data_IF_065243978595
#
_entry.id   IF_065243978595
#
_cell.length_a   1.000
_cell.length_b   1.000
_cell.length_c   1.000
_cell.angle_alpha   90.00
_cell.angle_beta   90.00
_cell.angle_gamma   90.00
#
_symmetry.space_group_name_H-M   'P 1'
#
loop_
_entity.id
_entity.type
_entity.pdbx_description
1 polymer ?
#
# COMPACT_ATOMS: atom_id res chain seq x y z
N UNK A 1 28.14 -20.69 9.88
CA UNK A 1 26.35 -21.06 9.49
C UNK A 1 25.97 -21.15 11.17
N UNK A 2 26.44 -21.84 11.70
CA UNK A 2 26.04 -22.18 13.04
C UNK A 2 25.58 -21.14 13.88
N UNK A 3 26.21 -20.33 13.95
CA UNK A 3 25.97 -18.82 14.96
C UNK A 3 24.77 -18.40 14.84
N UNK A 4 24.53 -17.87 13.35
CA UNK A 4 23.48 -17.54 12.47
C UNK A 4 22.38 -18.19 13.04
N UNK A 5 22.07 -20.04 12.88
CA UNK A 5 21.10 -20.72 13.34
C UNK A 5 20.52 -20.84 15.04
N UNK A 6 21.91 -20.64 15.56
CA UNK A 6 21.55 -20.37 16.98
C UNK A 6 21.50 -18.77 17.31
N UNK A 7 21.25 -17.73 16.72
CA UNK A 7 20.94 -16.43 17.17
C UNK A 7 19.37 -16.50 16.05
N UNK A 8 19.08 -16.96 14.97
CA UNK A 8 17.73 -17.17 14.27
C UNK A 8 16.76 -17.87 15.23
N UNK A 9 16.64 -19.13 15.77
CA UNK A 9 16.08 -19.77 16.59
C UNK A 9 16.49 -19.05 18.15
N UNK A 10 17.21 -18.57 18.69
CA UNK A 10 16.84 -17.50 19.56
C UNK A 10 15.70 -16.68 19.95
N UNK A 11 15.60 -15.97 18.74
CA UNK A 11 14.47 -14.95 18.35
C UNK A 11 13.25 -15.68 18.16
N UNK A 12 13.21 -16.77 17.40
CA UNK A 12 11.82 -17.06 17.27
C UNK A 12 11.50 -18.17 18.36
N UNK A 13 12.38 -18.80 19.31
CA UNK A 13 11.65 -19.05 20.61
C UNK A 13 11.56 -18.37 21.35
N UNK A 14 10.95 -17.18 21.58
CA UNK A 14 10.68 -15.90 22.33
C UNK A 14 9.31 -15.71 22.17
N UNK A 15 8.50 -16.24 23.35
CA UNK A 15 6.91 -16.53 23.66
C UNK A 15 6.23 -15.17 23.23
N UNK A 16 6.71 -14.05 23.13
CA UNK A 16 6.14 -12.67 23.20
C UNK A 16 6.38 -12.57 21.40
N UNK A 17 7.39 -13.14 20.86
CA UNK A 17 7.37 -12.74 19.60
C UNK A 17 6.29 -14.29 18.87
N UNK A 18 6.40 -15.06 19.30
CA UNK A 18 5.44 -16.12 18.56
C UNK A 18 3.76 -15.75 18.68
N UNK A 19 3.47 -15.25 19.82
CA UNK A 19 2.42 -14.41 20.62
C UNK A 19 1.73 -13.11 19.12
N UNK A 20 2.69 -12.69 18.71
CA UNK A 20 2.91 -11.45 18.18
C UNK A 20 2.99 -11.87 16.81
N UNK A 21 3.47 -12.43 16.27
CA UNK A 21 3.43 -13.29 15.00
C UNK A 21 1.54 -13.76 14.74
N UNK A 22 1.01 -14.26 15.77
CA UNK A 22 0.14 -15.23 15.77
C UNK A 22 -0.88 -14.03 15.21
N UNK A 23 -0.82 -13.10 16.52
CA UNK A 23 -2.26 -11.60 16.12
C UNK A 23 -1.89 -11.26 15.18
N UNK A 24 -0.71 -10.95 14.60
CA UNK A 24 -0.01 -9.97 13.06
C UNK A 24 -0.96 -11.17 12.16
N UNK A 25 -0.80 -11.90 12.38
CA UNK A 25 -1.05 -13.01 11.19
C UNK A 25 -3.26 -13.07 11.09
N UNK A 26 -3.68 -13.03 12.20
CA UNK A 26 -4.68 -13.06 12.56
C UNK A 26 -5.11 -12.02 12.33
N UNK A 27 -4.54 -10.98 12.72
CA UNK A 27 -5.06 -9.23 12.27
C UNK A 27 -5.32 -9.37 10.52
N UNK A 28 -4.11 -9.38 9.85
CA UNK A 28 -3.96 -9.36 8.71
C UNK A 28 -4.64 -10.43 7.54
N UNK A 29 -5.27 -11.91 8.05
CA UNK A 29 -5.91 -12.67 6.94
C UNK A 29 -7.21 -12.50 7.30
N UNK A 30 -7.62 -12.16 8.86
CA UNK A 30 -9.14 -11.86 8.99
C UNK A 30 -9.59 -10.30 8.91
N UNK A 31 -8.90 -9.68 9.19
CA UNK A 31 -9.12 -8.06 9.07
C UNK A 31 -8.79 -7.67 8.11
N UNK A 32 -7.63 -7.67 7.09
CA UNK A 32 -7.42 -7.15 6.39
C UNK A 32 -7.52 -8.31 4.56
N UNK A 33 -8.16 -9.41 4.87
CA UNK A 33 -8.67 -10.24 4.06
C UNK A 33 -10.15 -10.48 3.79
N UNK A 34 -10.64 -11.09 4.79
CA UNK A 34 -11.98 -11.63 5.27
C UNK A 34 -13.08 -10.47 5.46
N UNK A 35 -12.41 -9.40 6.57
CA UNK A 35 -13.29 -8.69 6.69
C UNK A 35 -13.27 -7.12 5.77
N UNK A 36 -12.43 -7.11 5.26
CA UNK A 36 -12.50 -6.14 3.97
C UNK A 36 -13.05 -6.85 3.19
N UNK A 37 -13.59 -7.83 2.89
CA UNK A 37 -14.49 -8.39 1.74
C UNK A 37 -16.27 -8.26 2.55
N UNK A 38 -16.10 -7.37 3.29
CA UNK A 38 -17.45 -7.65 4.58
C UNK A 38 -18.14 -6.94 4.10
N UNK A 39 -18.50 -5.73 3.00
CA UNK A 39 -19.28 -5.02 2.39
C UNK A 39 -20.10 -6.29 0.98
N UNK A 40 -19.06 -6.79 0.69
CA UNK A 40 -19.79 -8.06 -0.09
C UNK A 40 -20.08 -9.30 0.79
N UNK A 41 -19.51 -9.82 1.93
CA UNK A 41 -20.04 -10.98 2.91
C UNK A 41 -20.95 -10.64 4.10
N UNK A 42 -21.28 -9.80 4.48
CA UNK A 42 -21.73 -9.21 6.16
C UNK A 42 -22.83 -7.86 6.01
N UNK A 43 -22.69 -7.15 4.68
CA UNK A 43 -23.80 -6.16 4.33
C UNK A 43 -25.24 -6.84 4.61
N UNK A 44 -25.91 -7.78 4.15
CA UNK A 44 -26.90 -8.18 3.92
C UNK A 44 -27.49 -8.48 5.16
N UNK A 45 -28.74 -7.45 5.44
CA UNK A 45 -29.85 -7.87 6.40
C UNK A 45 -30.50 -8.51 5.01
N UNK A 46 -31.40 -9.69 5.98
CA UNK A 46 -32.27 -10.75 4.98
C UNK A 46 -32.88 -10.34 4.22
N UNK A 47 -33.29 -9.25 3.52
CA UNK A 47 -33.60 -8.14 2.84
C UNK A 47 -32.94 -8.49 1.55
N UNK A 48 -31.76 -9.07 1.50
CA UNK A 48 -30.86 -9.08 0.37
C UNK A 48 -31.05 -10.01 -1.08
N UNK A 49 -32.29 -9.45 -1.92
CA UNK A 49 -32.53 -10.35 -2.95
C UNK A 49 -31.59 -10.09 -4.15
N UNK A 50 -30.73 -10.26 -4.93
CA UNK A 50 -30.03 -10.23 -5.82
C UNK A 50 -30.97 -9.94 -7.30
N UNK A 51 -30.11 -8.75 -8.47
CA UNK A 51 -30.95 -8.83 -9.53
C UNK A 51 -31.39 -9.99 -10.16
N UNK A 52 -30.69 -11.56 -9.48
CA UNK A 52 -31.35 -12.60 -10.72
C UNK A 52 -31.76 -13.80 -9.56
N UNK A 53 -32.67 -13.10 -8.65
CA UNK A 53 -33.74 -13.39 -7.10
C UNK A 53 -32.64 -14.75 -6.62
N UNK A 54 -31.50 -14.49 -6.29
CA UNK A 54 -30.85 -15.75 -4.99
C UNK A 54 -30.71 -14.67 -3.92
N UNK A 55 -30.42 -15.36 -3.29
CA UNK A 55 -29.94 -15.00 -1.71
C UNK A 55 -28.39 -15.10 -1.52
N UNK A 56 -27.71 -14.06 -2.02
CA UNK A 56 -26.41 -14.32 -1.81
C UNK A 56 -25.59 -13.89 -0.65
N UNK A 57 -25.21 -15.15 0.02
CA UNK A 57 -24.13 -14.99 1.11
C UNK A 57 -23.19 -14.29 0.34
N UNK A 58 -21.97 -13.55 1.32
CA UNK A 58 -20.68 -12.48 0.58
C UNK A 58 -20.46 -12.93 -0.81
N UNK A 59 -19.56 -14.14 -1.29
CA UNK A 59 -19.15 -14.62 -1.65
C UNK A 59 -19.95 -15.20 -2.82
N UNK A 60 -20.45 -15.30 -2.78
CA UNK A 60 -22.22 -15.51 -4.21
C UNK A 60 -21.89 -14.09 -4.60
N UNK A 61 -21.93 -12.85 -4.30
CA UNK A 61 -21.89 -11.18 -4.18
C UNK A 61 -21.18 -10.87 -4.99
N UNK A 62 -19.68 -11.44 -4.56
CA UNK A 62 -18.24 -11.18 -5.55
C UNK A 62 -18.54 -11.94 -6.71
N UNK A 63 -18.90 -13.22 -6.84
CA UNK A 63 -18.93 -13.74 -8.28
C UNK A 63 -19.99 -12.97 -9.16
N UNK A 64 -20.56 -12.88 -8.53
CA UNK A 64 -21.97 -12.33 -9.27
C UNK A 64 -21.60 -10.73 -9.83
N UNK A 65 -20.63 -9.42 -9.05
CA UNK A 65 -20.19 -8.70 -9.79
C UNK A 65 -18.96 -8.95 -10.50
N UNK A 66 -18.45 -9.95 -10.39
CA UNK A 66 -17.41 -10.16 -11.43
C UNK A 66 -18.03 -10.87 -12.38
N UNK A 67 -19.23 -11.38 -12.73
CA UNK A 67 -19.84 -11.64 -14.29
C UNK A 67 -20.36 -10.54 -14.46
N UNK A 68 -20.88 -9.88 -13.95
CA UNK A 68 -22.00 -8.69 -14.13
C UNK A 68 -20.41 -7.27 -14.97
N UNK A 69 -19.28 -7.52 -14.08
CA UNK A 69 -18.24 -6.71 -14.61
C UNK A 69 -17.52 -7.17 -15.63
N UNK A 70 -17.60 -8.43 -16.37
CA UNK A 70 -17.24 -8.67 -17.49
C UNK A 70 -18.13 -8.24 -18.83
N UNK A 71 -19.59 -7.94 -18.55
CA UNK A 71 -20.29 -7.92 -19.16
C UNK A 71 -20.25 -6.24 -19.83
N UNK A 72 -19.04 -5.33 -19.40
CA UNK A 72 -18.97 -3.95 -19.11
C UNK A 72 -17.46 -4.20 -20.06
N UNK A 73 -16.75 -5.19 -20.36
CA UNK A 73 -15.48 -5.02 -20.43
C UNK A 73 -14.92 -4.50 -22.14
N UNK A 74 -14.94 -3.14 -22.29
CA UNK A 74 -14.79 -2.42 -23.29
C UNK A 74 -13.76 -1.21 -23.07
N UNK A 75 -13.19 -0.78 -24.68
CA UNK A 75 -12.25 -0.10 -24.54
C UNK A 75 -13.27 1.09 -23.86
N UNK A 76 -12.26 2.17 -23.23
CA UNK A 76 -13.05 3.28 -23.08
C UNK A 76 -13.15 4.47 -23.96
N UNK A 77 -14.67 4.57 -24.45
CA UNK A 77 -14.48 5.51 -25.83
C UNK A 77 -15.44 6.49 -25.31
N UNK A 78 -16.01 7.73 -26.31
CA UNK A 78 -17.23 8.00 -26.60
C UNK A 78 -18.58 7.19 -26.38
N UNK A 79 -18.24 6.51 -27.08
CA UNK A 79 -19.56 5.81 -27.14
C UNK A 79 -19.84 4.38 -25.78
N UNK A 80 -19.09 3.93 -25.85
CA UNK A 80 -18.40 2.69 -24.45
C UNK A 80 -19.12 3.77 -22.67
N UNK A 81 -18.49 4.69 -23.23
CA UNK A 81 -19.03 5.89 -21.56
C UNK A 81 -20.80 6.01 -21.98
N UNK A 82 -21.05 6.52 -22.76
CA UNK A 82 -22.22 6.82 -23.73
C UNK A 82 -23.45 5.69 -23.16
N UNK A 83 -22.73 4.35 -23.38
CA UNK A 83 -23.57 3.37 -23.57
C UNK A 83 -23.40 2.77 -22.05
N UNK A 84 -22.39 2.86 -20.96
CA UNK A 84 -22.85 2.67 -19.39
C UNK A 84 -23.14 3.63 -18.94
N UNK A 85 -23.49 4.93 -19.17
CA UNK A 85 -24.21 5.75 -18.79
C UNK A 85 -25.96 5.33 -19.02
N UNK A 86 -26.24 5.29 -20.21
CA UNK A 86 -27.78 4.52 -20.93
C UNK A 86 -28.32 3.63 -19.92
N UNK A 87 -27.35 2.78 -19.53
CA UNK A 87 -27.86 1.38 -19.32
C UNK A 87 -27.64 1.63 -17.73
N UNK A 88 -27.27 2.28 -16.92
CA UNK A 88 -27.11 2.94 -15.84
C UNK A 88 -29.07 3.54 -15.17
N UNK A 89 -29.08 4.33 -16.23
CA UNK A 89 -30.43 5.31 -16.47
C UNK A 89 -31.57 4.33 -16.54
N UNK A 90 -31.38 3.33 -17.37
CA UNK A 90 -32.51 2.44 -17.66
C UNK A 90 -32.60 1.64 -16.58
N UNK A 91 -31.55 0.99 -16.15
CA UNK A 91 -31.57 0.38 -14.84
C UNK A 91 -32.42 0.71 -13.78
N UNK A 92 -31.54 2.14 -13.31
CA UNK A 92 -32.98 3.30 -12.05
C UNK A 92 -33.85 3.15 -12.33
N UNK A 93 -34.22 3.56 -13.52
CA UNK A 93 -35.66 3.57 -13.72
C UNK A 93 -36.81 2.31 -14.15
N UNK A 94 -36.24 1.70 -13.86
CA UNK A 94 -37.01 -0.15 -13.71
C UNK A 94 -36.91 -0.03 -12.33
N UNK A 95 -36.38 0.86 -11.29
CA UNK A 95 -36.06 0.77 -9.79
C UNK A 95 -35.04 -0.40 -9.53
N UNK A 96 -34.15 -1.02 -10.10
CA UNK A 96 -32.98 -2.05 -10.13
C UNK A 96 -32.08 -1.21 -9.09
N UNK A 97 -32.09 -0.77 -7.73
CA UNK A 97 -31.43 -0.03 -7.14
C UNK A 97 -30.32 -0.76 -6.31
N UNK A 98 -30.41 -2.10 -6.16
CA UNK A 98 -29.98 -2.96 -5.69
C UNK A 98 -28.79 -3.33 -6.37
N UNK A 99 -29.52 -3.26 -8.14
CA UNK A 99 -28.31 -3.80 -8.67
C UNK A 99 -27.23 -2.93 -9.39
N UNK A 100 -27.93 -1.81 -9.20
CA UNK A 100 -26.81 -0.68 -9.32
C UNK A 100 -25.80 -0.53 -8.56
N UNK A 101 -26.19 -0.75 -7.18
CA UNK A 101 -24.71 -1.00 -5.77
C UNK A 101 -23.76 -1.88 -6.45
N UNK A 102 -24.08 -2.91 -7.26
CA UNK A 102 -22.96 -4.09 -7.06
C UNK A 102 -21.97 -3.36 -8.39
N UNK A 103 -22.75 -2.80 -9.35
CA UNK A 103 -21.82 -2.29 -10.32
C UNK A 103 -20.90 -1.15 -10.10
N UNK A 104 -20.06 -1.01 -11.01
CA UNK A 104 -19.11 0.16 -10.52
C UNK A 104 -18.98 1.65 -10.91
N UNK A 105 -20.85 1.93 -11.11
CA UNK A 105 -21.27 3.13 -11.18
C UNK A 105 -20.64 4.56 -10.42
N UNK A 106 -19.89 4.13 -9.01
CA UNK A 106 -19.31 4.56 -8.63
C UNK A 106 -18.07 5.17 -8.73
N UNK A 107 -17.21 4.57 -9.42
CA UNK A 107 -15.98 4.58 -9.91
C UNK A 107 -16.12 5.95 -11.71
N UNK A 108 -17.51 5.17 -12.37
CA UNK A 108 -18.19 6.07 -13.57
C UNK A 108 -18.38 7.30 -13.35
N UNK A 109 -19.14 7.34 -12.21
CA UNK A 109 -19.79 8.73 -11.58
C UNK A 109 -18.52 9.56 -11.34
N UNK A 110 -17.21 8.75 -10.60
CA UNK A 110 -15.87 10.11 -10.25
C UNK A 110 -15.85 10.55 -11.72
N UNK A 111 -15.60 9.49 -12.64
CA UNK A 111 -14.71 9.94 -14.16
C UNK A 111 -16.10 11.05 -14.45
N UNK A 112 -17.15 10.75 -14.86
CA UNK A 112 -17.99 11.95 -15.22
C UNK A 112 -17.75 13.05 -14.41
N UNK A 113 -17.84 13.15 -13.04
CA UNK A 113 -17.36 14.52 -12.11
C UNK A 113 -15.64 14.72 -12.19
N UNK A 114 -15.21 14.17 -12.81
CA UNK A 114 -13.95 14.81 -13.45
C UNK A 114 -13.63 15.50 -14.67
N UNK A 115 -14.25 14.46 -15.72
CA UNK A 115 -14.02 14.97 -17.34
C UNK A 115 -15.31 15.69 -17.79
N UNK A 116 -16.54 16.17 -17.28
CA UNK A 116 -17.04 16.94 -17.45
C UNK A 116 -17.76 17.76 -16.00
N UNK A 117 -17.17 18.41 -15.49
CA UNK A 117 -17.74 19.03 -14.39
C UNK A 117 -18.25 19.91 -14.56
N UNK A 118 -18.49 20.67 -15.87
CA UNK A 118 -19.68 21.80 -16.52
C UNK A 118 -21.01 21.06 -16.43
N UNK A 119 -21.46 19.51 -16.63
CA UNK A 119 -22.33 18.99 -16.45
C UNK A 119 -22.94 18.89 -15.11
N UNK A 120 -22.53 19.22 -14.07
CA UNK A 120 -22.81 18.81 -12.36
C UNK A 120 -23.48 19.94 -11.91
N UNK A 121 -24.96 19.67 -12.06
CA UNK A 121 -25.68 20.30 -11.49
C UNK A 121 -25.68 20.29 -9.78
N UNK A 122 -25.19 21.13 -9.33
CA UNK A 122 -25.07 21.53 -7.68
C UNK A 122 -26.28 21.82 -6.95
N UNK A 123 -27.36 21.91 -7.23
CA UNK A 123 -28.50 22.03 -6.74
C UNK A 123 -29.58 20.52 -7.03
N UNK A 124 -29.06 19.60 -7.16
CA UNK A 124 -29.66 17.85 -7.29
C UNK A 124 -28.51 17.19 -6.13
N UNK A 125 -29.60 16.73 -5.48
CA UNK A 125 -29.16 15.45 -4.74
C UNK A 125 -28.60 14.34 -5.47
N UNK A 126 -29.19 14.08 -6.42
CA UNK A 126 -28.72 13.02 -7.34
C UNK A 126 -27.81 12.56 -8.01
N UNK A 127 -26.65 11.36 -8.16
CA UNK A 127 -25.49 11.48 -8.47
C UNK A 127 -25.05 11.78 -10.38
N UNK A 128 -24.52 12.46 -10.59
CA UNK A 128 -23.83 12.73 -12.34
C UNK A 128 -24.79 12.01 -12.98
N UNK A 129 -24.51 10.51 -12.69
CA UNK A 129 -24.80 9.57 -13.79
C UNK A 129 -26.33 9.06 -14.07
N UNK A 130 -27.30 9.86 -13.08
CA UNK A 130 -28.42 9.24 -13.02
C UNK A 130 -29.18 10.66 -13.74
N UNK A 131 -28.55 11.78 -14.14
CA UNK A 131 -29.19 13.15 -14.89
C UNK A 131 -28.58 13.63 -15.86
N UNK A 132 -27.17 12.85 -16.14
CA UNK A 132 -26.55 13.16 -17.40
C UNK A 132 -26.64 12.96 -18.62
N UNK A 133 -27.18 13.88 -19.88
CA UNK A 133 -27.22 13.66 -20.95
C UNK A 133 -26.47 12.64 -21.49
N UNK A 134 -26.19 11.59 -21.88
CA UNK A 134 -25.64 11.23 -22.11
C UNK A 134 -24.75 11.40 -23.91
N UNK A 135 -25.48 11.70 -24.69
CA UNK A 135 -25.09 12.45 -25.98
C UNK A 135 -24.20 13.56 -26.04
N UNK A 136 -23.96 13.95 -24.67
CA UNK A 136 -23.27 15.26 -24.33
C UNK A 136 -21.78 14.81 -23.86
N UNK A 137 -21.51 13.13 -23.51
CA UNK A 137 -20.27 12.81 -23.10
C UNK A 137 -19.68 12.77 -24.36
N UNK A 138 -18.46 13.43 -24.99
CA UNK A 138 -18.04 13.37 -25.89
C UNK A 138 -16.21 13.75 -25.86
N UNK A 139 -15.75 13.24 -26.40
CA UNK A 139 -14.20 13.96 -26.58
C UNK A 139 -12.77 13.58 -25.08
N UNK A 140 -13.42 11.83 -24.30
CA UNK A 140 -13.29 11.30 -23.01
C UNK A 140 -11.47 11.59 -23.25
N UNK A 141 -10.75 11.08 -23.93
CA UNK A 141 -9.02 11.54 -23.97
C UNK A 141 -8.54 12.82 -24.13
N UNK A 142 -9.22 13.75 -25.02
CA UNK A 142 -9.27 15.45 -24.88
C UNK A 142 -9.51 15.87 -23.83
N UNK A 143 -10.54 15.77 -22.87
CA UNK A 143 -11.10 16.18 -21.28
C UNK A 143 -10.22 15.51 -20.42
N UNK A 144 -9.80 14.05 -20.67
CA UNK A 144 -8.90 13.39 -19.55
C UNK A 144 -7.30 14.33 -19.57
N UNK A 145 -7.07 14.53 -20.81
CA UNK A 145 -5.76 15.20 -20.89
C UNK A 145 -5.61 16.93 -20.18
N UNK A 146 -6.83 17.46 -20.62
CA UNK A 146 -7.42 18.85 -20.10
C UNK A 146 -7.07 18.76 -18.66
N UNK A 147 -8.03 17.46 -17.39
CA UNK A 147 -8.39 17.66 -16.42
C UNK A 147 -6.99 16.83 -15.71
N UNK A 148 -6.20 16.22 -16.27
CA UNK A 148 -4.85 16.03 -15.89
C UNK A 148 -3.98 17.15 -15.86
N UNK A 149 -4.18 17.86 -17.42
CA UNK A 149 -3.41 19.51 -17.17
C UNK A 149 -3.60 20.17 -15.89
N UNK A 150 -4.84 20.28 -15.81
CA UNK A 150 -5.37 20.98 -14.66
C UNK A 150 -5.16 20.92 -13.31
N UNK A 151 -5.47 19.56 -12.83
CA UNK A 151 -5.04 18.85 -11.50
C UNK A 151 -3.28 19.19 -11.45
N UNK A 152 -2.17 18.93 -12.26
CA UNK A 152 -1.04 19.08 -12.41
C UNK A 152 -0.50 21.25 -12.00
N UNK A 153 -1.66 21.93 -12.40
CA UNK A 153 -1.44 23.34 -12.49
C UNK A 153 -1.65 23.44 -11.40
N UNK A 154 -2.47 22.95 -10.38
CA UNK A 154 -3.77 23.53 -9.15
C UNK A 154 -2.63 22.43 -8.16
N UNK A 155 -1.83 21.90 -8.20
CA UNK A 155 -0.96 21.28 -7.58
C UNK A 155 0.34 21.78 -7.85
N UNK A 156 0.44 22.73 -8.27
CA UNK A 156 1.69 23.58 -8.10
C UNK A 156 3.04 23.08 -8.96
N UNK A 157 2.57 22.31 -10.07
CA UNK A 157 3.23 21.18 -10.90
C UNK A 157 3.76 22.09 -11.88
N UNK A 158 4.99 22.61 -12.20
CA UNK A 158 4.95 23.71 -13.59
C UNK A 158 6.53 23.25 -14.07
N UNK A 159 6.66 23.56 -15.61
CA UNK A 159 8.11 23.47 -16.17
C UNK A 159 8.67 21.80 -16.68
N UNK A 160 9.83 21.60 -15.90
CA UNK A 160 9.88 20.49 -15.82
C UNK A 160 9.56 19.93 -15.71
N UNK A 161 8.88 19.75 -14.29
CA UNK A 161 8.62 18.73 -13.39
C UNK A 161 6.90 18.15 -14.23
N UNK A 162 5.87 19.20 -14.27
CA UNK A 162 4.44 19.39 -15.70
C UNK A 162 5.39 18.10 -16.31
N UNK A 163 6.40 18.58 -17.47
CA UNK A 163 6.91 17.91 -18.61
C UNK A 163 6.98 16.20 -18.15
N UNK A 164 8.11 16.18 -17.06
CA UNK A 164 8.16 14.96 -16.42
C UNK A 164 7.41 13.75 -16.42
N UNK A 165 6.08 14.61 -15.65
CA UNK A 165 4.85 13.56 -15.19
C UNK A 165 4.19 13.56 -16.73
N UNK A 166 3.76 14.44 -17.54
CA UNK A 166 3.24 14.19 -18.78
C UNK A 166 4.19 13.54 -19.66
N UNK A 167 5.58 13.13 -19.58
CA UNK A 167 6.33 12.05 -20.50
C UNK A 167 6.04 11.03 -20.00
N UNK A 168 5.77 10.71 -18.82
CA UNK A 168 4.97 9.46 -17.93
C UNK A 168 3.60 9.32 -18.32
N UNK A 169 2.61 9.97 -18.74
CA UNK A 169 1.13 9.69 -18.85
C UNK A 169 1.07 9.40 -20.54
N UNK A 170 1.99 9.58 -21.25
CA UNK A 170 2.20 9.53 -22.95
C UNK A 170 2.46 8.26 -23.38
N UNK A 171 2.91 7.61 -21.59
CA UNK A 171 3.55 6.15 -21.75
C UNK A 171 2.17 5.05 -21.60
N UNK A 172 1.18 5.64 -21.44
CA UNK A 172 0.21 4.92 -20.56
C UNK A 172 -0.72 4.58 -22.42
N UNK A 173 -1.09 3.29 -22.45
CA UNK A 173 -1.79 2.78 -23.59
C UNK A 173 -2.69 2.93 -23.81
N UNK A 174 -3.35 3.81 -24.99
CA UNK A 174 -4.86 4.11 -25.23
C UNK A 174 -5.51 3.33 -26.67
N UNK A 175 -6.58 3.37 -26.67
CA UNK A 175 -7.86 3.29 -25.45
C UNK A 175 -7.54 2.56 -24.48
N UNK A 176 -7.70 3.06 -23.06
CA UNK A 176 -7.85 2.75 -21.72
C UNK A 176 -9.28 1.15 -21.45
N UNK A 177 -8.31 0.09 -21.67
CA UNK A 177 -9.20 -0.64 -21.35
C UNK A 177 -10.05 -1.22 -20.13
N UNK A 178 -11.34 -0.93 -19.90
CA UNK A 178 -12.16 -0.91 -18.78
C UNK A 178 -12.56 -2.16 -18.37
N UNK A 179 -12.79 -3.07 -17.69
CA UNK A 179 -13.09 -4.34 -16.80
C UNK A 179 -13.29 -3.91 -15.05
N UNK A 180 -14.04 -4.60 -14.80
CA UNK A 180 -14.45 -4.82 -13.49
C UNK A 180 -13.22 -4.96 -12.54
N UNK A 181 -12.97 -3.85 -11.62
CA UNK A 181 -12.07 -3.81 -11.05
C UNK A 181 -11.95 -3.33 -9.16
N UNK A 182 -13.30 -3.68 -8.94
CA UNK A 182 -13.25 -3.32 -7.44
C UNK A 182 -12.29 -4.51 -6.32
N UNK A 183 -12.06 -5.69 -6.60
CA UNK A 183 -11.39 -6.59 -6.13
C UNK A 183 -10.03 -6.00 -6.37
N UNK A 184 -9.04 -5.28 -7.25
CA UNK A 184 -8.20 -4.24 -7.42
C UNK A 184 -8.07 -2.68 -6.69
N UNK A 185 -8.77 -2.73 -6.61
CA UNK A 185 -9.65 -1.17 -5.94
C UNK A 185 -9.59 -1.54 -4.61
N UNK A 186 -9.95 -1.99 -4.07
CA UNK A 186 -9.68 -2.51 -2.62
C UNK A 186 -8.56 -3.31 -2.09
N UNK A 187 -7.90 -3.61 -2.90
CA UNK A 187 -6.19 -4.25 -2.64
C UNK A 187 -5.19 -3.27 -2.36
N UNK A 188 -5.28 -2.44 -3.55
CA UNK A 188 -4.16 -1.36 -4.09
C UNK A 188 -4.55 0.30 -2.83
N UNK A 189 -5.93 -0.16 -2.55
CA UNK A 189 -6.36 1.24 -1.67
C UNK A 189 -6.04 1.33 -0.02
N UNK A 190 -5.98 -0.08 0.93
CA UNK A 190 -6.48 -0.35 2.12
C UNK A 190 -5.49 -1.44 2.90
N UNK A 191 -5.17 -2.53 2.08
CA UNK A 191 -4.57 -3.86 2.66
C UNK A 191 -3.24 -3.64 3.06
N UNK A 192 -2.58 -2.83 1.89
CA UNK A 192 -0.54 -2.96 2.15
C UNK A 192 -0.65 -2.05 3.24
N UNK A 193 -1.29 -0.78 3.22
CA UNK A 193 -1.10 0.14 4.19
C UNK A 193 -0.81 -0.34 5.77
N UNK A 194 -1.90 -1.13 5.96
CA UNK A 194 -2.40 -2.01 6.98
C UNK A 194 -0.81 -2.75 7.22
N UNK A 195 -0.36 -3.74 6.46
CA UNK A 195 0.63 -4.83 6.75
C UNK A 195 1.98 -3.75 7.27
N UNK A 196 2.12 -2.39 6.39
CA UNK A 196 3.26 -2.15 6.90
C UNK A 196 3.07 -0.75 8.43
N UNK A 197 1.90 -0.71 8.60
CA UNK A 197 1.76 -0.30 9.87
C UNK A 197 1.79 -1.76 11.36
N UNK A 198 1.57 -2.87 10.79
CA UNK A 198 1.68 -3.99 11.60
C UNK A 198 2.92 -4.43 11.50
N UNK A 199 4.07 -4.19 10.26
CA UNK A 199 5.16 -4.93 9.96
C UNK A 199 6.13 -3.58 11.35
N UNK A 200 6.07 -2.49 11.57
CA UNK A 200 6.46 -1.34 12.22
C UNK A 200 6.49 -1.98 13.63
N UNK A 201 5.14 -2.20 14.05
CA UNK A 201 4.81 -2.47 15.53
C UNK A 201 5.32 -3.78 15.81
N UNK A 202 5.59 -4.71 15.04
CA UNK A 202 6.20 -6.06 15.46
C UNK A 202 7.44 -5.76 15.33
N UNK A 203 8.71 -5.81 14.43
CA UNK A 203 9.37 -5.65 13.73
C UNK A 203 10.32 -4.51 15.54
N UNK A 204 9.80 -3.81 15.85
CA UNK A 204 9.89 -2.51 17.15
C UNK A 204 9.99 -3.80 18.18
N UNK A 205 8.79 -4.43 18.40
CA UNK A 205 8.93 -5.60 19.43
C UNK A 205 9.76 -6.55 19.22
N UNK A 206 10.06 -7.15 18.07
CA UNK A 206 10.80 -8.59 17.79
C UNK A 206 12.65 -8.04 18.33
N UNK A 207 12.42 -6.96 17.51
CA UNK A 207 14.28 -6.70 17.07
C UNK A 207 14.92 -5.52 18.43
N UNK A 208 13.75 -4.70 18.78
CA UNK A 208 14.24 -3.96 20.19
C UNK A 208 15.25 -4.86 21.13
N UNK A 209 14.84 -6.30 21.52
CA UNK A 209 15.69 -6.77 22.47
C UNK A 209 17.01 -7.62 21.87
N UNK A 210 17.34 -7.64 20.38
CA UNK A 210 18.15 -8.16 19.86
C UNK A 210 19.39 -7.75 20.11
N UNK A 211 20.04 -6.40 20.74
CA UNK A 211 20.65 -6.71 20.79
C UNK A 211 20.86 -5.72 22.34
N UNK A 212 19.83 -4.62 22.84
CA UNK A 212 19.35 -4.45 24.49
C UNK A 212 19.30 -5.45 25.26
N UNK A 213 19.06 -6.51 24.68
CA UNK A 213 18.97 -7.75 25.69
C UNK A 213 19.94 -8.29 26.24
N UNK A 214 21.09 -8.40 25.27
CA UNK A 214 22.70 -8.89 26.14
C UNK A 214 22.71 -8.08 27.14
N UNK A 215 22.45 -6.69 27.39
CA UNK A 215 22.55 -5.74 28.19
C UNK A 215 21.59 -6.27 29.62
N UNK A 216 20.73 -6.39 29.46
CA UNK A 216 19.81 -6.41 30.55
C UNK A 216 20.15 -7.97 31.32
N UNK A 217 20.10 -8.79 30.01
CA UNK A 217 20.55 -10.49 30.70
C UNK A 217 21.75 -10.78 31.13
N UNK A 218 22.91 -9.76 31.67
CA UNK A 218 24.32 -9.42 31.59
C UNK A 218 25.04 -10.45 30.92
N UNK A 219 25.00 -11.23 29.88
CA UNK A 219 25.07 -11.97 28.83
C UNK A 219 26.27 -11.25 27.65
N UNK A 220 26.43 -9.90 27.83
CA UNK A 220 27.73 -9.03 27.04
C UNK A 220 29.23 -9.39 27.64
N UNK A 221 29.54 -9.58 28.74
CA UNK A 221 30.40 -10.10 29.22
C UNK A 221 31.26 -11.01 28.45
N UNK A 222 30.21 -12.02 28.90
CA UNK A 222 30.62 -14.17 27.82
C UNK A 222 31.02 -13.81 26.39
N UNK A 223 30.06 -12.89 26.04
CA UNK A 223 30.45 -12.60 24.51
C UNK A 223 32.07 -11.35 24.09
N UNK A 224 32.66 -10.61 25.19
CA UNK A 224 33.77 -10.15 25.34
C UNK A 224 34.81 -11.21 25.08
N UNK A 225 34.80 -12.52 25.59
CA UNK A 225 35.87 -13.51 26.13
C UNK A 225 36.42 -14.22 24.76
N UNK A 226 35.09 -14.32 23.87
CA UNK A 226 34.95 -15.36 22.69
C UNK A 226 36.53 -14.55 21.68
N UNK A 227 37.22 -14.72 21.14
CA UNK A 227 38.31 -14.81 20.40
C UNK A 227 37.58 -13.95 18.87
N UNK A 228 37.60 -13.08 18.53
CA UNK A 228 37.07 -12.25 17.41
C UNK A 228 35.17 -12.22 17.46
N UNK A 229 34.79 -12.80 18.61
CA UNK A 229 33.53 -12.51 19.41
C UNK A 229 32.71 -11.70 19.15
N UNK A 230 33.00 -10.60 19.34
CA UNK A 230 32.08 -9.30 18.80
C UNK A 230 31.61 -8.88 17.77
N UNK A 231 32.74 -8.52 17.04
CA UNK A 231 32.45 -8.05 15.79
C UNK A 231 31.33 -9.57 14.44
N UNK A 232 31.77 -10.75 14.85
CA UNK A 232 31.44 -11.38 14.03
C UNK A 232 29.88 -12.02 14.58
N UNK A 233 29.33 -11.79 15.69
CA UNK A 233 28.19 -12.30 16.66
C UNK A 233 27.27 -10.49 16.61
N UNK A 234 27.66 -9.45 16.44
CA UNK A 234 27.34 -8.25 15.84
C UNK A 234 26.34 -8.52 14.52
N UNK A 235 27.37 -9.09 13.20
CA UNK A 235 27.17 -8.98 11.79
C UNK A 235 25.87 -10.07 11.64
N UNK A 236 26.41 -11.13 12.59
CA UNK A 236 25.44 -12.40 12.27
C UNK A 236 23.96 -11.85 13.24
N UNK A 237 23.79 -11.35 14.20
CA UNK A 237 22.54 -10.83 15.13
C UNK A 237 22.09 -9.88 13.90
N UNK A 238 22.60 -8.45 12.90
CA UNK A 238 22.18 -7.99 11.79
C UNK A 238 21.36 -8.62 10.68
N UNK A 239 22.14 -9.99 10.30
CA UNK A 239 21.79 -10.84 9.32
C UNK A 239 20.58 -11.17 9.73
N UNK A 240 20.53 -12.04 10.90
CA UNK A 240 19.17 -12.69 11.52
C UNK A 240 18.41 -11.52 11.85
N UNK A 241 18.59 -10.34 12.01
CA UNK A 241 17.20 -9.69 12.20
C UNK A 241 16.90 -9.44 10.79
N UNK A 242 17.45 -9.11 9.34
CA UNK A 242 16.86 -9.07 8.27
C UNK A 242 16.38 -10.27 7.82
N UNK A 243 16.79 -11.41 7.71
CA UNK A 243 16.37 -12.52 7.70
C UNK A 243 14.99 -12.74 8.61
N UNK A 244 14.65 -12.53 9.70
CA UNK A 244 13.67 -12.74 10.13
C UNK A 244 12.52 -11.59 9.48
N UNK A 245 12.49 -10.17 9.44
CA UNK A 245 11.82 -9.41 8.83
C UNK A 245 11.41 -10.03 7.29
N UNK A 246 11.84 -10.72 6.47
CA UNK A 246 11.59 -11.29 5.19
C UNK A 246 11.23 -12.56 5.73
N UNK A 247 11.11 -13.21 6.62
CA UNK A 247 10.27 -14.37 7.30
C UNK A 247 9.12 -14.22 7.64
N UNK A 248 9.01 -12.73 8.51
CA UNK A 248 7.99 -12.19 9.07
C UNK A 248 7.22 -11.59 8.18
N UNK A 249 7.60 -10.91 6.61
CA UNK A 249 6.73 -10.37 6.07
C UNK A 249 6.22 -11.29 5.13
N UNK A 250 6.65 -12.28 4.52
CA UNK A 250 6.32 -13.64 3.83
C UNK A 250 4.99 -14.27 4.64
N UNK A 251 5.36 -14.47 5.92
CA UNK A 251 4.31 -15.02 6.86
C UNK A 251 2.67 -14.01 6.74
N UNK A 252 2.75 -12.99 6.56
CA UNK A 252 1.48 -11.95 6.48
C UNK A 252 1.44 -11.81 4.90
N UNK A 253 2.25 -11.60 3.83
CA UNK A 253 1.87 -11.08 2.63
C UNK A 253 1.15 -12.50 1.68
N UNK A 254 1.85 -13.87 1.91
CA UNK A 254 1.42 -15.10 1.31
C UNK A 254 0.31 -15.39 1.42
N UNK A 255 -0.04 -15.19 2.44
CA UNK A 255 -1.49 -15.69 2.89
C UNK A 255 -2.32 -14.25 2.50
N UNK A 256 -2.09 -13.71 2.63
CA UNK A 256 -2.86 -12.10 2.02
C UNK A 256 -3.19 -12.21 0.76
N UNK A 257 -2.16 -12.39 0.11
CA UNK A 257 -2.37 -12.53 -1.72
C UNK A 257 -2.56 -13.72 -1.70
N UNK A 258 -3.19 -15.02 -1.26
CA UNK A 258 -3.67 -16.28 -1.13
C UNK A 258 -5.07 -15.92 -1.21
N UNK A 259 -5.61 -15.21 -0.17
CA UNK A 259 -6.68 -15.46 0.44
C UNK A 259 -7.46 -14.55 -1.00
N UNK A 260 -6.56 -13.44 -1.37
CA UNK A 260 -6.68 -12.46 -2.36
C UNK A 260 -7.58 -12.82 -3.43
N UNK A 261 -6.58 -14.00 -4.18
CA UNK A 261 -6.79 -14.70 -5.51
C UNK A 261 -7.53 -15.40 -5.05
N UNK A 262 -8.22 -16.38 -3.99
CA UNK A 262 -9.17 -17.61 -3.74
C UNK A 262 -10.89 -16.41 -3.64
N UNK A 263 -10.62 -15.67 -3.13
CA UNK A 263 -12.06 -14.34 -2.85
C UNK A 263 -12.48 -13.78 -4.28
N UNK A 264 -11.51 -12.93 -4.95
CA UNK A 264 -11.42 -12.08 -5.78
C UNK A 264 -10.96 -12.53 -7.25
N UNK A 265 -9.92 -13.82 -7.11
CA UNK A 265 -9.49 -14.23 -8.27
C UNK A 265 -8.56 -13.46 -9.21
N UNK A 266 -8.11 -13.38 -10.46
CA UNK A 266 -7.36 -12.37 -11.09
C UNK A 266 -7.59 -12.09 -11.71
N UNK A 267 -8.74 -11.68 -12.50
CA UNK A 267 -9.19 -11.23 -13.64
C UNK A 267 -8.72 -9.34 -13.06
N UNK A 268 -8.49 -9.01 -14.45
CA UNK A 268 -8.60 -7.50 -14.53
C UNK A 268 -6.60 -7.19 -14.20
N UNK A 269 -6.30 -8.61 -13.91
CA UNK A 269 -4.61 -7.96 -13.29
C UNK A 269 -3.95 -7.23 -14.43
N UNK A 270 -3.96 -7.38 -15.73
CA UNK A 270 -3.69 -7.16 -16.87
C UNK A 270 -4.12 -5.21 -17.12
N UNK A 271 -4.89 -4.86 -16.38
CA UNK A 271 -5.98 -3.65 -16.62
C UNK A 271 -4.96 -2.40 -16.06
N UNK A 272 -5.17 -1.29 -17.11
CA UNK A 272 -4.36 -0.17 -16.24
C UNK A 272 -4.40 0.67 -15.03
N UNK A 273 -4.07 0.94 -14.38
CA UNK A 273 -4.11 1.50 -12.70
C UNK A 273 -5.28 3.04 -12.83
N UNK A 274 -5.23 3.50 -14.32
CA UNK A 274 -6.02 4.04 -14.38
C UNK A 274 -7.85 3.94 -14.44
N UNK A 275 -7.89 2.88 -14.52
CA UNK A 275 -9.37 2.28 -14.20
C UNK A 275 -9.57 2.45 -13.15
N UNK A 276 -8.69 2.93 -12.10
CA UNK A 276 -9.06 2.92 -10.17
C UNK A 276 -9.11 4.47 -10.18
N UNK A 277 -8.02 5.20 -11.10
CA UNK A 277 -7.89 6.76 -10.57
C UNK A 277 -7.29 7.37 -12.10
N UNK A 278 -8.33 7.70 -13.09
CA UNK A 278 -8.25 7.74 -14.35
C UNK A 278 -7.06 8.69 -14.61
N UNK A 279 -6.98 9.71 -14.23
CA UNK A 279 -5.78 10.78 -13.99
C UNK A 279 -4.02 10.17 -13.64
N UNK A 280 -3.93 8.93 -12.98
CA UNK A 280 -2.91 8.28 -12.77
C UNK A 280 -1.88 8.16 -13.98
N UNK A 281 -0.70 9.12 -13.28
CA UNK A 281 0.39 9.25 -14.78
C UNK A 281 1.56 8.07 -15.11
N UNK A 282 1.31 6.87 -14.11
CA UNK A 282 1.98 6.05 -14.55
C UNK A 282 1.43 4.79 -15.17
N UNK A 283 2.12 4.56 -16.25
CA UNK A 283 2.02 3.48 -16.89
C UNK A 283 2.36 1.81 -16.34
N UNK A 284 1.52 1.95 -15.59
CA UNK A 284 1.50 0.58 -14.81
C UNK A 284 0.24 0.07 -14.66
N UNK A 285 -0.21 -1.52 -15.23
CA UNK A 285 -1.28 -2.45 -14.92
C UNK A 285 -1.16 -3.06 -13.43
N UNK A 286 -2.56 -3.21 -12.77
CA UNK A 286 -2.59 -3.32 -11.59
C UNK A 286 -2.01 -4.58 -10.90
N UNK A 287 -1.26 -5.40 -11.20
CA UNK A 287 -0.45 -6.80 -10.80
C UNK A 287 1.07 -5.80 -10.65
N UNK A 288 1.45 -4.89 -11.13
CA UNK A 288 2.97 -4.26 -11.27
C UNK A 288 2.48 -3.43 -10.65
N UNK A 289 1.50 -2.43 -9.81
CA UNK A 289 1.09 -1.96 -9.08
C UNK A 289 1.08 -2.77 -7.96
N UNK A 290 0.22 -3.70 -7.47
CA UNK A 290 0.43 -4.71 -6.18
C UNK A 290 1.61 -5.29 -6.12
N UNK A 291 2.66 -5.48 -7.07
CA UNK A 291 4.14 -5.86 -6.94
C UNK A 291 4.92 -4.99 -6.16
N UNK A 292 4.33 -3.41 -6.86
CA UNK A 292 5.13 -2.65 -6.15
C UNK A 292 4.80 -2.07 -4.35
N UNK A 293 3.55 -2.38 -4.42
CA UNK A 293 3.05 -2.08 -2.73
C UNK A 293 3.83 -3.30 -1.84
N UNK A 294 3.67 -4.54 -2.06
CA UNK A 294 4.16 -5.31 -1.81
C UNK A 294 5.95 -5.28 -1.87
N UNK A 295 6.60 -4.70 -2.41
CA UNK A 295 7.34 -4.01 -2.19
C UNK A 295 7.96 -2.73 -1.37
N UNK A 296 6.83 -1.94 -1.90
CA UNK A 296 7.19 -0.83 -0.38
C UNK A 296 7.28 -1.35 1.00
N UNK A 297 6.19 -2.13 1.67
CA UNK A 297 5.76 -2.54 2.93
C UNK A 297 7.39 -3.72 3.68
N UNK A 298 7.88 -4.68 2.27
CA UNK A 298 8.85 -5.03 2.32
C UNK A 298 10.17 -4.59 2.46
N UNK A 299 10.44 -3.07 1.68
CA UNK A 299 11.94 -2.72 1.41
C UNK A 299 11.77 -1.61 2.34
N UNK A 300 10.64 -1.16 2.69
CA UNK A 300 10.11 0.01 4.01
C UNK A 300 10.67 -1.12 5.17
N UNK A 301 10.22 -2.23 5.66
CA UNK A 301 10.19 -3.07 7.09
C UNK A 301 11.67 -3.37 6.94
N UNK A 302 12.60 -3.95 6.08
CA UNK A 302 13.94 -4.17 6.00
C UNK A 302 14.55 -2.82 5.93
N UNK A 303 14.48 -1.43 5.97
CA UNK A 303 14.91 -0.29 6.47
C UNK A 303 14.41 -0.52 7.66
N UNK A 304 13.53 -0.19 8.20
CA UNK A 304 13.01 0.05 9.68
C UNK A 304 13.54 -1.16 10.42
N UNK A 305 14.16 -2.36 10.15
CA UNK A 305 14.61 -3.36 10.90
C UNK A 305 16.34 -2.44 11.04
N UNK A 306 16.89 -2.29 10.11
CA UNK A 306 17.64 -1.49 10.09
C UNK A 306 17.92 -0.41 11.25
N UNK A 307 16.78 0.09 10.98
CA UNK A 307 16.97 1.74 12.01
C UNK A 307 16.62 0.82 13.67
N UNK A 308 15.70 -0.38 14.05
CA UNK A 308 15.20 -0.48 14.85
C UNK A 308 16.85 -1.38 16.09
N UNK A 309 17.67 -1.93 14.70
CA UNK A 309 18.99 -2.75 15.62
C UNK A 309 19.52 -1.60 15.69
N UNK A 310 19.88 -0.69 15.03
CA UNK A 310 20.41 -0.03 15.54
C UNK A 310 20.79 1.04 17.32
N UNK A 311 19.04 1.04 17.09
CA UNK A 311 17.97 1.70 18.10
C UNK A 311 18.62 0.32 19.38
N UNK A 312 18.54 -0.31 19.24
CA UNK A 312 18.83 -1.91 20.18
C UNK A 312 20.15 -1.51 20.75
N UNK A 313 21.40 -1.37 19.54
CA UNK A 313 22.56 -1.54 19.76
C UNK A 313 22.97 -0.19 20.30
N UNK A 314 22.56 1.35 20.74
CA UNK A 314 22.52 1.91 21.24
C UNK A 314 21.97 2.54 22.42
N UNK A 315 21.16 1.76 23.12
CA UNK A 315 20.64 1.77 24.12
C UNK A 315 20.56 0.17 25.11
N UNK A 316 20.83 0.37 26.50
CA UNK A 316 20.69 -0.47 27.30
C UNK A 316 19.34 -0.80 27.78
N UNK A 317 18.38 -0.53 27.81
CA UNK A 317 16.91 -0.87 28.12
C UNK A 317 16.27 -1.37 26.96
N UNK A 318 15.94 -3.03 27.10
CA UNK A 318 14.89 -2.99 26.02
C UNK A 318 13.48 -2.07 25.76
N UNK A 319 13.07 -1.92 27.02
CA UNK A 319 11.89 -0.66 27.23
C UNK A 319 12.31 0.62 26.12
N UNK A 320 13.80 0.96 26.34
CA UNK A 320 13.78 2.67 26.29
C UNK A 320 14.00 2.38 24.02
N UNK A 321 14.41 0.92 23.86
CA UNK A 321 14.78 0.46 22.35
C UNK A 321 13.49 0.14 21.67
N UNK A 322 12.43 -0.57 22.60
CA UNK A 322 10.96 -0.23 21.69
C UNK A 322 10.46 1.23 21.79
N UNK A 323 10.70 2.11 22.54
CA UNK A 323 9.70 2.92 22.63
C UNK A 323 10.78 4.05 21.71
N UNK A 324 11.43 4.42 21.58
CA UNK A 324 12.15 4.73 20.31
C UNK A 324 12.25 4.44 19.04
N UNK A 325 12.42 3.19 18.90
CA UNK A 325 11.55 2.25 17.47
C UNK A 325 10.58 2.73 17.20
N UNK A 326 9.51 2.83 18.25
CA UNK A 326 8.42 3.15 17.71
C UNK A 326 8.01 4.63 17.31
N UNK A 327 8.78 5.56 18.09
CA UNK A 327 8.76 6.83 17.74
C UNK A 327 9.50 7.26 16.76
N UNK A 328 10.42 6.24 15.75
CA UNK A 328 10.92 6.71 14.73
C UNK A 328 10.14 6.71 13.53
N UNK A 329 8.99 5.86 13.70
CA UNK A 329 7.85 5.41 12.92
C UNK A 329 6.65 6.46 12.96
N UNK A 330 5.93 6.20 14.17
CA UNK A 330 5.20 6.94 14.68
C UNK A 330 5.38 8.51 15.13
N UNK A 331 6.57 8.64 15.14
CA UNK A 331 6.45 10.32 15.25
C UNK A 331 6.33 11.40 14.78
N UNK A 332 6.93 11.10 13.14
CA UNK A 332 7.36 11.57 11.89
C UNK A 332 6.08 11.28 11.24
N UNK A 333 4.89 10.59 11.55
CA UNK A 333 3.20 10.32 10.94
C UNK A 333 2.45 11.28 11.43
N UNK A 334 3.22 11.42 12.73
CA UNK A 334 1.98 12.72 13.67
C UNK A 334 1.82 13.97 13.55
N UNK A 335 3.78 13.95 13.40
CA UNK A 335 4.10 15.61 13.25
C UNK A 335 3.76 16.21 11.96
N UNK A 336 3.49 15.11 10.70
CA UNK A 336 3.68 15.68 9.32
C UNK A 336 2.88 16.55 9.05
N UNK A 337 1.60 16.16 9.36
CA UNK A 337 0.54 17.11 9.08
C UNK A 337 0.53 18.85 9.37
N UNK A 338 1.65 19.21 10.25
CA UNK A 338 1.98 20.37 11.47
C UNK A 338 3.13 20.81 10.52
N UNK A 339 4.04 20.27 9.43
CA UNK A 339 4.77 20.73 8.82
C UNK A 339 4.84 20.98 7.64
N UNK A 340 5.58 21.88 7.17
CA UNK A 340 5.53 22.10 5.72
C UNK A 340 5.70 21.35 4.54
N UNK A 341 4.88 21.23 3.25
CA UNK A 341 4.57 19.98 2.80
C UNK A 341 6.57 19.28 1.93
N UNK A 342 7.09 20.96 2.16
CA UNK A 342 8.37 20.02 1.75
C UNK A 342 9.26 18.66 2.52
N UNK A 343 9.08 19.26 4.25
CA UNK A 343 9.28 18.47 5.33
C UNK A 343 8.22 17.21 5.20
N UNK A 344 7.43 17.51 4.87
CA UNK A 344 6.29 16.12 4.87
C UNK A 344 7.12 15.43 4.29
N UNK A 345 6.98 16.07 2.87
CA UNK A 345 7.76 14.58 1.96
C UNK A 345 9.17 14.60 2.19
N UNK A 346 9.86 15.02 2.79
CA UNK A 346 11.21 14.21 3.49
C UNK A 346 10.85 13.37 4.31
N UNK A 347 9.95 13.16 5.17
CA UNK A 347 9.42 12.44 5.96
C UNK A 347 8.89 11.43 5.51
N UNK A 348 8.03 11.14 4.24
CA UNK A 348 7.82 10.11 3.63
C UNK A 348 8.62 9.00 3.21
N UNK A 349 10.03 9.65 2.98
CA UNK A 349 11.09 8.62 2.69
C UNK A 349 11.91 8.43 3.78
N UNK A 350 11.17 8.26 5.22
CA UNK A 350 11.56 7.24 6.29
C UNK A 350 11.04 5.99 5.96
N UNK A 351 11.89 4.89 6.68
CA UNK A 351 11.05 3.54 6.47
C UNK A 351 9.69 3.28 7.09
N UNK A 352 8.91 3.13 6.63
CA UNK A 352 7.38 2.62 6.73
C UNK A 352 6.80 3.92 7.06
N UNK A 353 7.05 5.34 6.79
CA UNK A 353 6.34 5.93 6.87
C UNK A 353 5.85 6.94 6.10
N UNK A 354 6.03 7.04 4.69
CA UNK A 354 5.37 7.44 3.17
C UNK A 354 3.93 6.22 3.11
N UNK A 355 3.57 6.80 2.18
CA UNK A 355 2.02 5.80 1.31
C UNK A 355 2.70 4.91 0.59
N UNK A 356 1.76 4.02 0.13
CA UNK A 356 2.33 2.92 -1.14
C UNK A 356 1.41 3.46 -2.12
N UNK A 357 0.55 4.72 -1.67
CA UNK A 357 -0.62 5.06 -2.43
C UNK A 357 -0.22 6.26 -3.22
N UNK A 358 1.11 6.47 -3.04
CA UNK A 358 1.92 7.34 -4.30
C UNK A 358 1.91 6.88 -5.33
N UNK A 359 1.88 6.13 -5.78
CA UNK A 359 1.43 5.22 -7.48
C UNK A 359 0.22 5.80 -8.08
N UNK A 360 -0.74 6.33 -7.40
CA UNK A 360 -1.57 7.13 -7.75
C UNK A 360 -1.16 8.92 -8.16
N UNK A 361 -0.57 9.44 -7.11
CA UNK A 361 0.26 10.83 -7.42
C UNK A 361 0.84 11.38 -8.26
N UNK A 362 1.29 12.49 -8.09
CA UNK A 362 1.89 13.30 -9.07
C UNK A 362 3.09 13.29 -8.27
N UNK A 363 3.36 13.06 -6.69
CA UNK A 363 4.31 13.80 -6.50
C UNK A 363 5.89 13.20 -7.16
N UNK A 364 6.95 14.08 -6.98
CA UNK A 364 8.01 14.01 -7.45
C UNK A 364 9.04 14.90 -6.63
N UNK A 365 10.18 14.19 -6.66
CA UNK A 365 11.57 14.80 -5.88
C UNK A 365 12.82 15.33 -6.52
N UNK A 366 13.14 16.81 -6.79
CA UNK A 366 14.28 17.39 -7.55
C UNK A 366 15.50 16.83 -7.26
N UNK A 367 16.42 16.64 -7.41
CA UNK A 367 17.52 15.42 -7.13
C UNK A 367 18.60 15.87 -8.17
N UNK A 368 19.45 16.79 -7.75
CA UNK A 368 20.69 16.36 -8.77
C UNK A 368 20.08 17.41 -10.20
N UNK A 369 19.65 17.90 -10.33
CA UNK A 369 18.98 18.74 -11.65
C UNK A 369 17.92 17.71 -12.41
N UNK A 370 17.43 16.50 -11.68
CA UNK A 370 16.74 15.56 -12.73
C UNK A 370 15.01 15.52 -11.53
N UNK A 371 14.07 15.76 -12.05
CA UNK A 371 12.77 15.08 -11.36
C UNK A 371 12.89 13.12 -11.36
N UNK A 372 12.37 13.31 -9.97
CA UNK A 372 12.40 11.53 -9.76
C UNK A 372 11.27 11.51 -9.29
N UNK A 373 10.06 10.43 -9.79
CA UNK A 373 8.98 10.22 -8.78
C UNK A 373 8.86 9.30 -7.85
N UNK A 374 7.75 10.15 -6.63
CA UNK A 374 8.12 9.73 -5.64
C UNK A 374 8.00 8.07 -5.10
N UNK A 375 7.25 7.34 -5.41
CA UNK A 375 7.16 5.63 -5.48
C UNK A 375 8.75 4.91 -5.96
N UNK A 376 9.41 5.53 -6.57
CA UNK A 376 10.53 5.45 -6.70
C UNK A 376 11.85 5.46 -5.72
N UNK A 377 11.65 6.51 -4.92
CA UNK A 377 12.51 7.16 -3.32
C UNK A 377 12.11 6.38 -2.40
N UNK A 378 10.40 5.80 -2.56
CA UNK A 378 9.74 5.45 -1.24
C UNK A 378 10.40 4.26 -1.41
N UNK A 379 10.54 3.48 -2.35
CA UNK A 379 11.70 2.13 -2.25
C UNK A 379 12.66 1.61 -1.89
N UNK A 380 13.42 2.74 -2.25
CA UNK A 380 14.83 2.82 -2.22
C UNK A 380 15.65 3.22 -1.10
N UNK A 381 15.38 4.42 -0.90
CA UNK A 381 15.86 5.19 0.36
C UNK A 381 15.60 4.74 1.82
N UNK A 382 14.28 3.77 2.23
CA UNK A 382 13.96 3.30 3.22
C UNK A 382 15.25 1.70 3.62
N UNK A 383 15.76 1.08 1.97
CA UNK A 383 16.34 0.05 2.13
C UNK A 383 17.63 0.62 2.61
N UNK A 384 18.11 2.46 1.70
CA UNK A 384 19.38 2.72 1.91
C UNK A 384 19.87 2.77 3.18
N UNK A 385 18.59 3.83 4.04
CA UNK A 385 18.94 4.03 5.95
C UNK A 385 19.06 2.30 6.13
N UNK A 386 18.68 1.43 6.06
CA UNK A 386 18.40 0.41 7.23
C UNK A 386 20.07 -0.06 6.83
N UNK A 387 20.39 -0.39 5.62
CA UNK A 387 22.04 -0.60 5.29
C UNK A 387 22.90 0.15 6.21
N UNK A 388 22.78 1.51 5.61
CA UNK A 388 23.66 2.65 5.96
C UNK A 388 23.60 2.63 7.68
N UNK A 389 22.67 1.92 8.39
CA UNK A 389 22.86 1.75 10.05
C UNK A 389 23.43 0.53 10.17
N UNK A 390 23.52 -0.30 9.33
CA UNK A 390 24.47 -1.54 9.79
C UNK A 390 26.00 -1.13 10.73
N UNK A 391 26.70 -0.39 10.04
CA UNK A 391 28.17 -0.50 9.95
C UNK A 391 27.95 0.27 11.47
N UNK A 392 27.25 1.08 11.71
CA UNK A 392 26.93 2.20 13.02
C UNK A 392 26.20 0.94 14.11
N UNK A 393 25.65 0.02 13.80
CA UNK A 393 25.12 -0.72 14.63
C UNK A 393 26.41 -1.63 15.41
N UNK A 394 27.15 -2.12 14.24
CA UNK A 394 28.46 -3.05 14.85
C UNK A 394 29.51 -2.66 15.37
N UNK A 395 29.74 -1.33 15.71
CA UNK A 395 30.44 -0.29 15.79
C UNK A 395 30.09 -0.28 17.15
N UNK A 396 28.74 0.59 17.32
CA UNK A 396 28.14 0.97 18.89
C UNK A 396 28.29 -0.27 19.90
N UNK A 397 28.01 -1.09 19.05
CA UNK A 397 27.59 -2.57 20.01
C UNK A 397 28.88 -3.03 20.61
N UNK A 398 30.41 -2.98 19.70
CA UNK A 398 31.87 -2.79 20.18
C UNK A 398 32.23 -1.99 20.88
N UNK A 399 32.12 -0.76 20.96
CA UNK A 399 32.23 0.44 21.75
C UNK A 399 31.70 0.06 23.48
N UNK A 400 30.34 -0.21 23.15
CA UNK A 400 30.13 -0.55 24.67
C UNK A 400 30.13 -1.68 25.40
N UNK A 401 31.15 -2.91 24.60
CA UNK A 401 31.67 -4.06 25.03
C UNK A 401 32.81 -3.75 25.70
N UNK A 402 33.38 -2.48 25.44
CA UNK A 402 34.67 -2.00 25.95
C UNK A 402 34.85 -0.88 26.93
N UNK A 403 33.49 -0.09 27.17
CA UNK A 403 33.17 0.65 28.07
C UNK A 403 32.75 0.16 29.36
#
# INVERSE_FOLDING_TARGET
>A
MELFWLEHKKLWRKRIVNICVLLCFVYIVIFGSVLSFQWFSFGSSDDYTSAFGNNFDGYGMIRESQEYGKTFGEDLTDESLQQLVREYQQMEAAGMEKELEKTDWKIINSWLGMLYPELHDPGTYQTMISYVNPDKLTGVYERREQALDDFLENSGQAGKEKEYLLNMEQKVEKPLRYEWVEGWSQLLGSMVADLGVVMALFLAIALSSLFAGEWHDNTSSLVLTTKNGWKKIALTKVLTGFAFTIEFFAILAIPNILSQVFFMGTTGWDLPIQNIKLIAVAPMNMLQAEIYEYAFALFGAIGFAGVVMFISATVKSNVLALLFSLAAVYGPMMVAEYLPYGIQKALDLLPLVGSSADIFRTNTFHILGSYIWSPYLLITIPVMIGIFCTPFTVKNWSRRLKA
#
